data_IF_563108498472
#
_entry.id   IF_563108498472
#
_cell.length_a   1.000
_cell.length_b   1.000
_cell.length_c   1.000
_cell.angle_alpha   90.00
_cell.angle_beta   90.00
_cell.angle_gamma   90.00
#
_symmetry.space_group_name_H-M   'P 1'
#
loop_
_entity.id
_entity.type
_entity.pdbx_description
1 polymer ?
#
# COMPACT_ATOMS: atom_id res chain seq x y z
N UNK A 1 8.59 0.63 -19.68
CA UNK A 1 8.60 -0.19 -20.53
C UNK A 1 10.10 -0.80 -20.41
N UNK A 2 10.62 -2.44 -20.45
CA UNK A 2 11.73 -3.06 -20.37
C UNK A 2 13.37 -2.37 -20.64
N UNK A 3 14.07 -2.46 -19.65
CA UNK A 3 15.00 -1.56 -20.43
C UNK A 3 15.55 -2.91 -21.77
N UNK A 4 16.41 -2.26 -22.15
CA UNK A 4 17.28 -2.73 -23.72
C UNK A 4 18.21 -4.21 -22.86
N UNK A 5 18.35 -5.47 -23.97
CA UNK A 5 18.60 -6.71 -23.08
C UNK A 5 20.02 -6.55 -23.78
N UNK A 6 20.48 -5.41 -24.82
CA UNK A 6 21.67 -5.30 -25.51
C UNK A 6 22.08 -3.85 -26.11
N UNK A 7 22.64 -3.28 -26.41
CA UNK A 7 23.13 -2.27 -26.93
C UNK A 7 23.45 -0.98 -26.28
N UNK A 8 23.18 0.29 -26.37
CA UNK A 8 23.26 1.43 -25.72
C UNK A 8 21.96 1.59 -24.37
N UNK A 9 22.60 1.90 -23.49
CA UNK A 9 21.36 2.05 -22.48
C UNK A 9 22.45 3.07 -21.56
N UNK A 10 21.21 3.92 -21.44
CA UNK A 10 21.40 5.66 -20.54
C UNK A 10 20.88 5.45 -19.20
N UNK A 11 21.34 6.38 -17.97
CA UNK A 11 20.95 6.73 -17.00
C UNK A 11 19.28 6.97 -16.72
N UNK A 12 18.90 8.34 -17.69
CA UNK A 12 17.80 8.08 -17.90
C UNK A 12 16.92 7.62 -18.00
N UNK A 13 17.21 6.51 -18.92
CA UNK A 13 16.56 5.32 -19.54
C UNK A 13 16.03 4.37 -17.93
N UNK A 14 17.05 4.25 -16.95
CA UNK A 14 17.16 3.55 -15.74
C UNK A 14 16.06 4.39 -15.03
N UNK A 15 16.25 5.39 -14.79
CA UNK A 15 15.72 6.48 -14.10
C UNK A 15 14.15 6.22 -14.23
N UNK A 16 13.79 6.48 -15.60
CA UNK A 16 12.48 6.37 -16.39
C UNK A 16 11.86 4.91 -15.81
N UNK A 17 12.70 4.15 -16.10
CA UNK A 17 12.28 2.33 -16.21
C UNK A 17 11.97 2.44 -13.80
N UNK A 18 12.76 3.30 -13.31
CA UNK A 18 12.64 2.93 -12.26
C UNK A 18 11.49 3.90 -11.09
N UNK A 19 10.64 4.52 -12.28
CA UNK A 19 9.55 5.60 -12.09
C UNK A 19 9.65 6.61 -12.05
N UNK A 20 10.99 7.29 -12.38
CA UNK A 20 11.72 8.66 -12.05
C UNK A 20 10.87 9.33 -13.67
N UNK A 21 11.08 10.84 -13.51
CA UNK A 21 10.63 11.03 -14.70
C UNK A 21 11.65 11.71 -15.89
N UNK A 22 11.67 11.62 -17.33
CA UNK A 22 12.37 11.66 -18.29
C UNK A 22 12.82 13.04 -17.93
N UNK A 23 14.48 13.59 -17.99
CA UNK A 23 15.05 14.80 -17.95
C UNK A 23 15.28 15.22 -16.29
N UNK A 24 15.17 14.43 -15.42
CA UNK A 24 15.21 14.66 -14.27
C UNK A 24 16.58 14.13 -13.61
N UNK A 25 17.57 14.97 -12.65
CA UNK A 25 18.26 14.30 -12.37
C UNK A 25 18.61 13.31 -11.78
N UNK A 26 19.74 12.26 -11.92
CA UNK A 26 19.83 10.80 -10.84
C UNK A 26 20.87 10.46 -10.91
N UNK A 27 21.08 9.25 -10.34
CA UNK A 27 22.22 8.84 -9.95
C UNK A 27 22.21 7.02 -9.88
N UNK A 28 22.85 6.75 -10.24
CA UNK A 28 23.02 4.82 -10.33
C UNK A 28 22.99 4.39 -8.26
N UNK A 29 23.28 5.54 -7.57
CA UNK A 29 23.35 5.26 -5.86
C UNK A 29 22.08 5.61 -5.69
N UNK A 30 21.43 6.38 -6.50
CA UNK A 30 19.61 6.34 -5.96
C UNK A 30 18.92 5.26 -5.12
N UNK A 31 17.93 5.32 -4.60
CA UNK A 31 17.40 3.91 -4.05
C UNK A 31 16.66 3.22 -4.79
N UNK A 32 15.59 3.92 -5.47
CA UNK A 32 14.63 3.60 -6.37
C UNK A 32 15.60 3.15 -7.60
N UNK A 33 16.51 3.57 -7.98
CA UNK A 33 17.43 2.72 -9.26
C UNK A 33 18.12 1.54 -9.03
N UNK A 34 18.53 1.55 -7.89
CA UNK A 34 18.78 0.18 -7.15
C UNK A 34 18.25 -1.03 -7.13
N UNK A 35 17.13 -0.31 -6.32
CA UNK A 35 15.53 -1.19 -6.13
C UNK A 35 14.89 -2.34 -6.93
N UNK A 36 15.53 -1.80 -8.56
CA UNK A 36 15.13 -2.26 -10.16
C UNK A 36 15.80 -3.78 -10.31
N UNK A 37 16.93 -3.45 -9.48
CA UNK A 37 18.09 -4.83 -10.01
C UNK A 37 18.24 -5.52 -8.60
N UNK A 38 17.37 -5.44 -7.18
CA UNK A 38 17.64 -6.08 -6.10
C UNK A 38 18.67 -5.80 -4.83
N UNK A 39 19.28 -4.44 -5.55
CA UNK A 39 20.72 -3.75 -4.73
C UNK A 39 19.52 -3.01 -3.69
N UNK A 40 20.62 -2.87 -2.23
CA UNK A 40 20.38 -2.11 -1.37
C UNK A 40 21.33 -0.70 -1.43
N UNK A 41 21.08 0.23 -0.41
CA UNK A 41 22.12 1.55 -0.63
C UNK A 41 23.51 1.28 -0.22
N UNK A 42 24.60 1.81 -1.23
CA UNK A 42 25.87 1.68 -0.72
C UNK A 42 26.43 0.04 -1.19
N UNK A 43 25.54 -0.62 -1.96
CA UNK A 43 26.07 -1.73 -2.67
C UNK A 43 26.58 -1.50 -3.74
N UNK A 44 28.14 -2.04 -4.15
CA UNK A 44 28.34 -1.83 -6.36
C UNK A 44 27.34 -1.56 -6.41
N UNK A 45 27.20 -0.88 -8.17
CA UNK A 45 26.42 -1.41 -9.20
C UNK A 45 26.61 -0.89 -10.46
N UNK A 46 26.37 -1.66 -11.37
CA UNK A 46 27.40 -1.17 -13.33
C UNK A 46 26.27 -1.57 -13.96
N UNK A 47 26.13 -0.19 -15.47
CA UNK A 47 25.22 -0.25 -16.03
C UNK A 47 24.94 -1.55 -16.73
N UNK A 48 25.79 -2.41 -16.68
CA UNK A 48 25.44 -3.91 -16.90
C UNK A 48 24.40 -4.74 -16.09
N UNK A 49 24.66 -4.42 -15.21
CA UNK A 49 23.07 -4.87 -14.33
C UNK A 49 21.84 -4.67 -14.31
N UNK A 50 21.68 -3.61 -15.15
CA UNK A 50 20.22 -3.13 -15.78
C UNK A 50 20.05 -3.82 -17.11
N UNK A 51 20.56 -4.60 -18.05
CA UNK A 51 20.38 -4.93 -18.95
C UNK A 51 19.01 -6.11 -19.45
N UNK A 52 18.12 -5.69 -19.80
CA UNK A 52 16.75 -6.53 -20.11
C UNK A 52 15.51 -6.19 -18.81
N UNK A 53 16.46 -5.38 -17.71
CA UNK A 53 15.66 -5.11 -16.34
C UNK A 53 14.45 -4.19 -16.72
N UNK A 54 13.43 -4.75 -16.14
CA UNK A 54 11.87 -4.34 -16.20
C UNK A 54 11.51 -3.55 -14.46
N UNK A 55 11.07 -2.53 -14.35
CA UNK A 55 10.45 -2.35 -12.83
C UNK A 55 9.36 -3.36 -12.95
N UNK A 56 9.24 -4.37 -11.73
CA UNK A 56 7.95 -4.82 -11.52
C UNK A 56 6.83 -3.98 -11.57
N UNK A 57 6.09 -4.34 -12.59
CA UNK A 57 4.92 -3.37 -12.57
C UNK A 57 3.82 -3.51 -10.95
N UNK A 58 3.09 -1.91 -10.52
CA UNK A 58 2.73 -2.78 -9.27
C UNK A 58 1.33 -3.49 -9.36
N UNK A 59 1.47 -4.15 -8.30
CA UNK A 59 0.75 -5.53 -8.20
C UNK A 59 -0.33 -5.10 -7.12
N UNK A 60 -1.27 -5.45 -7.02
CA UNK A 60 -2.47 -4.85 -5.82
C UNK A 60 -3.28 -6.81 -5.75
N UNK A 61 -2.98 -6.80 -4.54
CA UNK A 61 -3.47 -8.49 -4.32
C UNK A 61 -4.17 -8.41 -3.26
N UNK A 62 -5.64 -8.84 -3.17
CA UNK A 62 -6.49 -8.99 -2.34
C UNK A 62 -6.12 -9.99 -0.91
N UNK A 63 -6.24 -9.91 0.41
CA UNK A 63 -5.98 -10.52 1.24
C UNK A 63 -7.01 -11.23 2.23
N UNK A 64 -8.14 -10.39 2.61
CA UNK A 64 -9.10 -11.07 3.19
C UNK A 64 -10.02 -10.05 4.11
N UNK A 65 -10.71 -10.54 4.65
CA UNK A 65 -11.76 -9.78 4.73
C UNK A 65 -12.22 -10.11 6.39
N UNK A 66 -12.27 -9.28 7.47
CA UNK A 66 -12.34 -8.92 8.76
C UNK A 66 -14.18 -8.42 8.98
N UNK A 67 -15.39 -8.78 9.02
CA UNK A 67 -16.83 -8.14 9.53
C UNK A 67 -17.27 -8.12 10.67
N UNK A 68 -17.97 -7.38 11.40
CA UNK A 68 -19.11 -7.53 12.26
C UNK A 68 -20.20 -7.41 12.09
N UNK A 69 -21.25 -8.12 12.69
CA UNK A 69 -23.00 -8.30 12.65
C UNK A 69 -23.66 -7.24 13.90
N UNK A 70 -22.34 -6.90 14.92
CA UNK A 70 -23.36 -6.44 15.79
C UNK A 70 -21.99 -5.41 16.50
N UNK A 71 -22.64 -4.79 17.53
CA UNK A 71 -21.30 -4.38 18.64
C UNK A 71 -20.70 -4.61 18.40
N UNK A 72 -19.39 -4.16 17.86
CA UNK A 72 -17.81 -5.08 18.12
C UNK A 72 -16.66 -4.35 16.64
N UNK A 73 -15.83 -4.88 17.10
CA UNK A 73 -14.30 -4.26 15.69
C UNK A 73 -14.54 -5.27 15.15
N UNK A 74 -14.42 -5.11 14.23
CA UNK A 74 -13.68 -5.87 12.93
C UNK A 74 -12.26 -6.11 12.97
N UNK A 75 -12.17 -7.39 13.55
CA UNK A 75 -11.05 -8.13 13.27
C UNK A 75 -10.45 -9.70 13.15
N UNK A 76 -9.65 -9.93 12.53
CA UNK A 76 -8.55 -11.15 11.96
C UNK A 76 -7.93 -11.27 11.45
N UNK A 77 -7.08 -12.50 11.51
CA UNK A 77 -6.50 -12.67 10.82
C UNK A 77 -6.15 -12.98 9.28
N UNK A 78 -4.86 -11.97 8.85
CA UNK A 78 -4.92 -12.22 7.05
C UNK A 78 -3.59 -12.76 7.00
N UNK A 79 -3.48 -13.62 5.60
CA UNK A 79 -1.70 -13.79 5.58
C UNK A 79 -1.04 -12.99 4.52
N UNK A 80 -0.04 -11.96 4.42
CA UNK A 80 0.36 -11.13 3.80
C UNK A 80 1.63 -12.41 3.29
N UNK A 81 2.37 -11.73 2.26
CA UNK A 81 3.46 -12.11 1.24
C UNK A 81 4.21 -11.78 1.99
N UNK A 82 5.69 -12.45 1.64
CA UNK A 82 7.28 -11.72 2.22
C UNK A 82 7.74 -10.57 1.59
N UNK A 83 8.56 -9.73 1.85
CA UNK A 83 9.11 -8.43 1.70
C UNK A 83 8.19 -7.45 1.71
N UNK A 84 9.04 -6.31 1.67
CA UNK A 84 8.48 -4.97 1.90
C UNK A 84 7.02 -4.89 1.16
N UNK A 85 5.86 -4.35 1.16
CA UNK A 85 4.80 -3.80 0.66
C UNK A 85 4.10 -2.80 1.65
N UNK A 86 3.51 -2.34 0.86
CA UNK A 86 1.93 -1.17 1.33
C UNK A 86 0.73 -2.23 1.86
N UNK A 87 0.61 -2.25 3.03
CA UNK A 87 -1.12 -2.73 3.26
C UNK A 87 -1.97 -2.04 3.64
N UNK A 88 -3.04 -1.76 2.64
CA UNK A 88 -4.18 -1.03 2.17
C UNK A 88 -5.38 -1.68 3.16
N UNK A 89 -6.19 -0.55 3.83
CA UNK A 89 -7.52 -1.36 4.38
C UNK A 89 -8.37 -0.39 4.26
N UNK A 90 -9.41 -0.95 3.94
CA UNK A 90 -10.80 0.10 3.23
C UNK A 90 -11.69 -0.33 5.24
N UNK A 91 -11.57 0.39 5.96
CA UNK A 91 -12.89 0.66 6.55
C UNK A 91 -13.62 0.62 6.38
N UNK A 92 -15.06 -0.01 6.62
CA UNK A 92 -16.75 0.76 6.52
C UNK A 92 -17.29 0.55 8.24
N UNK A 93 -18.08 1.16 8.32
CA UNK A 93 -18.30 1.31 9.86
C UNK A 93 -19.89 2.01 9.94
N UNK A 94 -20.84 1.28 10.25
CA UNK A 94 -22.31 1.82 10.90
C UNK A 94 -21.59 2.68 12.27
N UNK A 95 -22.18 4.16 12.21
CA UNK A 95 -21.59 5.18 13.08
C UNK A 95 -20.65 5.70 12.53
N UNK A 96 -20.89 7.42 13.13
CA UNK A 96 -20.01 8.40 13.62
C UNK A 96 -18.63 8.56 13.99
N UNK A 97 -17.39 8.39 14.23
CA UNK A 97 -16.37 8.74 15.17
C UNK A 97 -15.30 8.38 14.96
N UNK A 98 -14.21 8.48 15.61
CA UNK A 98 -12.84 8.07 15.95
C UNK A 98 -12.54 6.87 15.26
N UNK A 99 -11.66 6.50 14.37
CA UNK A 99 -11.74 5.11 13.54
C UNK A 99 -9.86 5.37 13.55
N UNK A 100 -9.56 4.06 13.67
CA UNK A 100 -7.88 2.95 13.82
C UNK A 100 -8.27 2.06 13.14
N UNK A 101 -7.10 1.55 12.89
CA UNK A 101 -6.77 0.74 12.15
C UNK A 101 -5.41 -0.07 13.06
N UNK A 102 -5.10 -1.48 13.20
CA UNK A 102 -3.74 -1.60 13.66
C UNK A 102 -3.40 -3.31 12.48
N UNK A 103 -2.33 -3.08 12.11
CA UNK A 103 -1.66 -4.42 11.74
C UNK A 103 -0.80 -4.60 12.62
N UNK A 104 -0.50 -5.97 13.24
CA UNK A 104 -0.13 -6.51 14.56
C UNK A 104 -0.14 -5.25 15.63
N UNK A 105 1.04 -5.00 16.33
CA UNK A 105 1.13 -4.06 17.25
C UNK A 105 1.24 -2.74 16.42
N UNK A 106 1.50 -2.05 15.17
CA UNK A 106 1.55 -1.50 14.33
C UNK A 106 0.44 -0.57 14.02
N UNK A 107 0.03 0.78 14.80
CA UNK A 107 -1.11 1.81 14.18
C UNK A 107 -0.45 2.12 12.92
N UNK A 108 -2.21 1.97 12.14
CA UNK A 108 -1.86 2.16 10.53
C UNK A 108 -2.02 3.60 10.22
N UNK A 109 -1.68 4.31 8.86
CA UNK A 109 -1.62 6.13 8.93
C UNK A 109 -3.21 6.04 8.07
N UNK A 110 -4.10 6.72 8.30
CA UNK A 110 -4.95 7.19 8.12
C UNK A 110 -4.88 8.04 6.40
N UNK A 111 -4.86 7.50 5.82
CA UNK A 111 -5.07 8.13 4.12
C UNK A 111 -6.46 8.59 3.74
N UNK A 112 -7.25 8.34 4.32
CA UNK A 112 -8.86 9.59 3.87
C UNK A 112 -9.76 8.79 4.82
N UNK A 113 -11.23 9.81 4.98
CA UNK A 113 -11.88 9.39 5.89
C UNK A 113 -13.61 10.27 5.01
N UNK A 114 -14.25 9.17 4.90
CA UNK A 114 -15.54 10.38 4.63
C UNK A 114 -16.79 9.91 6.01
N UNK A 115 -17.36 10.70 6.33
CA UNK A 115 -18.51 10.80 7.70
C UNK A 115 -19.74 11.15 6.71
N UNK A 116 -20.54 10.01 6.25
CA UNK A 116 -22.01 10.49 6.12
C UNK A 116 -23.05 10.65 7.15
N UNK A 117 -23.00 12.21 7.26
CA UNK A 117 -24.21 13.04 8.46
C UNK A 117 -25.29 12.45 8.67
N UNK A 118 -25.86 11.98 7.43
CA UNK A 118 -27.43 12.27 7.04
C UNK A 118 -27.94 10.13 6.95
N UNK A 119 -28.79 9.69 7.78
CA UNK A 119 -29.09 8.56 7.66
C UNK A 119 -29.66 8.38 6.53
N UNK A 120 -29.07 6.98 5.01
CA UNK A 120 -29.59 6.88 4.88
C UNK A 120 -30.66 6.02 4.48
N UNK A 121 -31.84 6.45 4.09
CA UNK A 121 -33.43 6.54 4.29
C UNK A 121 -33.59 4.97 4.05
N UNK A 122 -33.83 4.18 4.53
CA UNK A 122 -34.25 2.73 4.65
C UNK A 122 -33.72 1.49 5.38
N UNK A 123 -31.87 2.48 5.61
CA UNK A 123 -31.13 1.74 6.45
C UNK A 123 -30.63 2.13 8.06
N UNK A 124 -31.71 1.48 8.70
CA UNK A 124 -31.23 1.16 10.30
C UNK A 124 -30.87 3.02 10.92
N UNK A 125 -30.94 3.86 9.74
CA UNK A 125 -31.32 5.51 10.30
C UNK A 125 -29.52 5.85 10.91
N UNK A 126 -28.71 4.66 10.75
CA UNK A 126 -27.35 5.38 10.88
C UNK A 126 -26.02 5.87 10.19
N UNK A 127 -25.47 7.36 10.51
CA UNK A 127 -24.62 7.59 10.27
C UNK A 127 -23.42 5.95 9.47
N UNK A 128 -22.86 6.52 8.58
CA UNK A 128 -21.73 5.58 8.09
C UNK A 128 -20.08 6.06 7.99
N UNK A 129 -19.13 5.26 8.21
CA UNK A 129 -18.21 5.82 7.67
C UNK A 129 -17.37 4.81 7.24
N UNK A 130 -16.47 5.51 6.10
CA UNK A 130 -15.74 4.89 5.34
C UNK A 130 -14.57 5.42 5.40
N UNK A 131 -13.23 5.13 5.64
CA UNK A 131 -11.58 5.74 6.21
C UNK A 131 -10.79 4.70 4.86
N UNK A 132 -9.91 4.68 4.50
CA UNK A 132 -8.98 4.12 3.76
C UNK A 132 -7.63 4.78 5.02
N UNK A 133 -6.89 3.24 5.00
CA UNK A 133 -5.72 3.61 5.82
C UNK A 133 -4.29 2.74 5.10
N UNK A 134 -3.19 2.99 5.58
CA UNK A 134 -2.02 2.11 5.03
C UNK A 134 -1.12 2.27 5.88
N UNK A 135 -0.12 0.95 5.47
CA UNK A 135 1.03 1.04 6.57
C UNK A 135 2.38 0.24 5.41
N UNK A 136 3.53 0.54 5.15
CA UNK A 136 4.39 -0.09 4.78
C UNK A 136 4.87 -0.72 5.67
N UNK A 137 4.89 -1.49 5.21
CA UNK A 137 5.51 -3.29 6.57
C UNK A 137 6.11 -4.30 5.58
N UNK A 138 7.46 -5.28 6.23
CA UNK A 138 7.91 -6.45 6.05
C UNK A 138 7.44 -7.43 6.37
N UNK A 139 6.59 -7.56 7.36
CA UNK A 139 5.75 -8.54 7.96
C UNK A 139 5.26 -9.62 7.16
N UNK A 140 5.17 -10.72 7.50
CA UNK A 140 4.72 -11.81 6.74
C UNK A 140 4.18 -12.86 7.15
N UNK A 141 3.37 -13.61 6.53
CA UNK A 141 2.65 -15.02 7.09
C UNK A 141 1.37 -14.27 7.76
N UNK A 142 0.65 -15.50 8.62
CA UNK A 142 -0.47 -14.79 9.20
C UNK A 142 -0.40 -13.53 10.83
N UNK A 143 -1.09 -12.37 9.68
CA UNK A 143 -0.71 -11.25 10.72
C UNK A 143 -2.05 -10.53 11.50
N UNK A 144 -2.33 -10.66 12.72
CA UNK A 144 -3.38 -10.16 12.83
C UNK A 144 -3.90 -8.50 12.64
N UNK A 145 -4.72 -8.40 12.08
CA UNK A 145 -5.39 -6.91 11.70
C UNK A 145 -7.05 -7.02 12.78
N UNK A 146 -6.75 -5.57 13.13
CA UNK A 146 -7.89 -5.15 14.15
C UNK A 146 -8.70 -3.41 14.01
N UNK A 147 -9.46 -3.08 14.14
CA UNK A 147 -9.94 -1.66 13.85
C UNK A 147 -10.57 -1.50 14.59
N UNK A 148 -11.05 -0.48 14.65
CA UNK A 148 -11.98 0.47 16.32
C UNK A 148 -12.86 1.77 15.11
N UNK A 149 -13.96 1.69 15.93
CA UNK A 149 -14.86 2.52 15.42
C UNK A 149 -16.47 2.14 15.18
N UNK A 150 -17.57 2.77 15.68
CA UNK A 150 -19.01 2.65 15.48
C UNK A 150 -19.46 1.91 16.41
N UNK A 151 -20.49 2.03 16.89
CA UNK A 151 -21.90 0.56 17.26
C UNK A 151 -22.21 0.35 16.17
N UNK A 152 -22.27 -0.79 15.45
CA UNK A 152 -22.72 -1.36 14.34
C UNK A 152 -22.07 -2.45 13.35
N UNK A 153 -22.56 -2.66 12.42
CA UNK A 153 -22.14 -3.59 11.47
C UNK A 153 -20.77 -2.99 10.85
N UNK A 154 -19.69 -3.40 11.01
CA UNK A 154 -18.56 -3.00 10.70
C UNK A 154 -17.24 -3.97 9.69
N UNK A 155 -17.10 -3.67 8.52
CA UNK A 155 -16.38 -4.43 8.10
C UNK A 155 -14.72 -3.89 7.75
N UNK A 156 -13.56 -4.71 7.50
CA UNK A 156 -12.43 -4.05 7.08
C UNK A 156 -11.84 -5.44 6.01
N UNK A 157 -11.50 -4.31 4.84
CA UNK A 157 -10.82 -5.50 3.38
C UNK A 157 -9.70 -4.97 3.56
N UNK A 158 -8.87 -6.06 2.86
CA UNK A 158 -7.47 -5.73 3.07
C UNK A 158 -6.87 -6.28 1.72
N UNK A 159 -6.08 -5.08 1.51
CA UNK A 159 -4.92 -5.31 -0.10
C UNK A 159 -3.42 -4.98 0.34
N UNK A 160 -2.91 -6.11 -0.48
CA UNK A 160 -1.08 -5.76 -0.65
C UNK A 160 -0.80 -4.88 -1.72
N UNK A 161 0.09 -3.97 -1.74
CA UNK A 161 0.35 -3.40 -2.91
C UNK A 161 2.35 -3.86 -3.04
N UNK A 162 2.71 -4.44 -3.76
CA UNK A 162 3.96 -4.93 -4.17
C UNK A 162 4.31 -4.13 -5.42
N UNK A 163 5.99 -4.53 -5.92
CA UNK A 163 6.24 -3.57 -7.22
C UNK A 163 6.33 -2.16 -7.38
N UNK A 164 5.71 -1.52 -6.12
CA UNK A 164 5.89 0.31 -6.53
C UNK A 164 7.03 1.22 -6.01
N UNK A 165 6.83 2.03 -6.27
CA UNK A 165 8.19 2.92 -5.91
C UNK A 165 8.07 3.13 -4.54
N UNK A 166 9.23 2.34 -3.77
CA UNK A 166 9.18 2.58 -2.67
C UNK A 166 9.92 4.56 -2.26
N UNK A 167 9.99 5.14 -3.07
CA UNK A 167 10.64 6.30 -2.45
C UNK A 167 9.02 7.42 -2.80
N UNK A 168 7.84 7.10 -3.29
CA UNK A 168 7.01 7.76 -3.75
C UNK A 168 5.35 6.45 -3.92
N UNK A 169 5.47 5.64 -2.40
CA UNK A 169 5.21 4.59 -2.69
C UNK A 169 3.51 4.86 -3.09
N UNK A 170 2.71 6.85 -2.68
CA UNK A 170 1.41 7.13 -2.62
C UNK A 170 1.26 8.55 -3.05
N UNK A 171 0.31 9.24 -3.63
CA UNK A 171 -0.18 10.40 -4.13
C UNK A 171 -1.10 10.70 -3.07
N UNK A 172 -1.54 11.42 -2.73
CA UNK A 172 -2.75 11.77 -2.21
C UNK A 172 -2.98 12.74 -2.78
N UNK A 173 -4.39 12.97 -3.89
CA UNK A 173 -4.85 14.30 -4.27
C UNK A 173 -5.56 14.38 -3.46
N UNK A 174 -5.67 15.99 -3.38
CA UNK A 174 -6.29 16.93 -2.45
C UNK A 174 -7.46 17.84 -3.26
#
# INVERSE_FOLDING_TARGET
MPLPSSGAISLNQIHVEAGGSSGTQASLNDTDIRAIIGKSSGASNAFSEYYGVSASAPSVSYRGRASTTGNGFPAGYISLSSGTKVVVVCLQLAGSGNTYVNLGSSAMTLAAKVDTATPVTGVWGAAYTSAVYYLTTSSSGSVYISGNGGSGRSSLTVYEVTGYNSATPYTTDT
#
